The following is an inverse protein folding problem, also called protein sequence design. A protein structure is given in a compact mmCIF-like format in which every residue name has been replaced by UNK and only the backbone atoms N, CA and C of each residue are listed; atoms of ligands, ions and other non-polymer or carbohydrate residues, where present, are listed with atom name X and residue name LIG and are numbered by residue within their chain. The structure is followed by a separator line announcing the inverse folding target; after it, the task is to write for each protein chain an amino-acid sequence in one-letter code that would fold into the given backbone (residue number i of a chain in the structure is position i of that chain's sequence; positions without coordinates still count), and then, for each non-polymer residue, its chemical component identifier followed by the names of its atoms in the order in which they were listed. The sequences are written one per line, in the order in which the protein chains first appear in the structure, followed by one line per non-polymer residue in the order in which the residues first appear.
data_IF_260928564660
#
_entry.id   IF_260928564660
#
_cell.length_a   1.000
_cell.length_b   1.000
_cell.length_c   1.000
_cell.angle_alpha   90.00
_cell.angle_beta   90.00
_cell.angle_gamma   90.00
#
_symmetry.space_group_name_H-M   'P 1'
#
loop_
_entity.id
_entity.type
_entity.pdbx_description
1 polymer ?
#
# COMPACT_ATOMS: atom_id res chain seq x y z
N UNK A 1 24.39 28.96 -21.92
CA UNK A 1 23.58 27.57 -22.62
C UNK A 1 24.61 26.14 -22.87
N UNK A 2 24.99 26.03 -21.65
CA UNK A 2 25.61 24.65 -21.08
C UNK A 2 25.20 23.93 -20.20
N UNK A 3 24.47 24.23 -19.16
CA UNK A 3 23.44 24.06 -17.95
C UNK A 3 22.25 22.99 -18.23
N UNK A 4 21.75 23.62 -19.49
CA UNK A 4 20.67 22.80 -19.93
C UNK A 4 20.89 21.31 -20.37
N UNK A 5 21.75 21.15 -20.59
CA UNK A 5 22.08 20.07 -21.86
C UNK A 5 22.67 18.77 -19.75
N UNK A 6 23.16 19.86 -19.18
CA UNK A 6 23.81 18.58 -18.01
C UNK A 6 22.33 18.58 -17.07
N UNK A 7 21.62 18.78 -16.79
CA UNK A 7 20.51 18.80 -16.39
C UNK A 7 19.85 18.17 -16.65
N UNK A 8 19.25 18.16 -18.47
CA UNK A 8 18.59 16.84 -19.01
C UNK A 8 19.16 15.31 -19.33
N UNK A 9 20.35 15.49 -19.20
CA UNK A 9 21.54 14.57 -18.83
C UNK A 9 21.28 13.81 -17.82
N UNK A 10 20.53 14.42 -16.45
CA UNK A 10 19.91 13.75 -15.20
C UNK A 10 18.87 13.39 -14.86
N UNK A 11 18.10 13.84 -16.08
CA UNK A 11 16.10 13.53 -16.43
C UNK A 11 16.68 11.97 -16.94
N UNK A 12 15.57 11.02 -16.12
CA UNK A 12 15.35 9.85 -16.85
C UNK A 12 14.96 9.86 -17.94
N UNK A 13 15.72 8.63 -18.56
CA UNK A 13 15.91 8.86 -20.05
C UNK A 13 14.35 7.84 -20.41
N UNK A 14 14.03 8.08 -21.59
CA UNK A 14 12.81 7.25 -22.45
C UNK A 14 12.82 5.76 -22.21
N UNK A 15 13.81 5.17 -22.08
CA UNK A 15 13.78 3.59 -21.78
C UNK A 15 13.24 3.13 -20.02
N UNK A 16 13.64 4.59 -18.91
CA UNK A 16 13.01 4.53 -17.61
C UNK A 16 12.00 4.61 -17.87
N UNK A 17 11.01 5.50 -18.75
CA UNK A 17 9.48 5.90 -18.62
C UNK A 17 8.59 4.18 -19.43
N UNK A 18 9.44 3.89 -19.98
CA UNK A 18 8.98 2.07 -20.48
C UNK A 18 8.96 1.14 -19.29
N UNK A 19 9.58 1.00 -18.47
CA UNK A 19 9.44 0.23 -17.32
C UNK A 19 8.03 0.45 -16.32
N UNK A 20 7.51 1.03 -16.90
CA UNK A 20 5.84 0.99 -16.08
C UNK A 20 4.94 0.20 -16.51
N UNK A 21 4.97 -0.74 -17.57
CA UNK A 21 4.13 -1.65 -17.80
C UNK A 21 3.26 -2.31 -16.89
N UNK A 22 2.18 -2.57 -16.93
CA UNK A 22 1.17 -3.38 -15.31
C UNK A 22 1.63 -4.38 -15.67
N UNK A 23 1.10 -5.00 -14.58
CA UNK A 23 1.82 -6.41 -13.97
C UNK A 23 0.16 -6.87 -13.51
N UNK A 24 0.58 -8.64 -13.66
CA UNK A 24 0.00 -9.27 -13.34
C UNK A 24 -0.18 -10.31 -11.79
N UNK A 25 -0.79 -10.50 -10.98
CA UNK A 25 -0.43 -10.99 -9.74
C UNK A 25 -1.57 -12.25 -9.79
N UNK A 26 -1.43 -13.05 -9.25
CA UNK A 26 -2.44 -14.32 -8.78
C UNK A 26 -2.45 -14.46 -7.73
N UNK A 27 -4.29 -14.48 -6.77
CA UNK A 27 -3.44 -15.38 -5.38
C UNK A 27 -4.21 -15.99 -5.25
N UNK A 28 -4.71 -17.35 -6.14
CA UNK A 28 -5.35 -18.27 -5.88
C UNK A 28 -4.73 -19.12 -4.82
N UNK A 29 -3.21 -19.15 -4.55
CA UNK A 29 -2.55 -19.68 -3.57
C UNK A 29 -2.24 -19.35 -2.41
N UNK A 30 -2.49 -18.23 -1.85
CA UNK A 30 -2.35 -17.05 -1.01
C UNK A 30 -3.23 -17.55 0.16
N UNK A 31 -2.81 -18.40 1.50
CA UNK A 31 -2.81 -18.75 2.35
C UNK A 31 -3.68 -16.85 3.69
N UNK A 32 -4.27 -17.43 4.20
CA UNK A 32 -4.79 -16.25 4.95
C UNK A 32 -3.67 -15.97 6.08
N UNK A 33 -3.30 -14.94 6.29
CA UNK A 33 -2.55 -14.27 7.06
C UNK A 33 -1.10 -13.73 5.91
N UNK A 34 -1.12 -14.64 4.83
CA UNK A 34 0.08 -14.87 3.90
C UNK A 34 0.15 -13.40 3.30
N UNK A 35 1.66 -12.82 3.22
CA UNK A 35 1.67 -11.49 2.49
C UNK A 35 3.02 -12.40 1.45
N UNK A 36 2.80 -11.87 0.47
CA UNK A 36 3.74 -11.67 -0.63
C UNK A 36 4.47 -10.43 -1.28
N UNK A 37 5.53 -10.73 -1.81
CA UNK A 37 6.14 -9.21 -2.55
C UNK A 37 5.93 -9.30 -4.08
N UNK A 38 5.89 -8.24 -4.65
CA UNK A 38 5.40 -8.17 -6.22
C UNK A 38 6.57 -6.81 -6.43
N UNK A 39 7.15 -6.85 -7.62
CA UNK A 39 7.57 -5.44 -8.20
C UNK A 39 7.05 -4.75 -9.36
N UNK A 40 6.60 -3.27 -9.10
CA UNK A 40 6.00 -2.84 -10.31
C UNK A 40 6.44 -1.43 -10.44
N UNK A 41 7.33 -0.88 -11.07
CA UNK A 41 7.99 0.21 -11.47
C UNK A 41 9.01 0.18 -10.25
N UNK A 42 10.11 -1.02 -10.48
CA UNK A 42 11.04 -1.39 -9.57
C UNK A 42 10.74 -0.81 -7.74
N UNK A 43 9.26 -1.13 -7.68
CA UNK A 43 8.67 -0.49 -6.53
C UNK A 43 8.38 -1.99 -5.66
N UNK A 44 8.51 -2.43 -4.52
CA UNK A 44 8.09 -3.22 -3.77
C UNK A 44 6.38 -3.10 -3.41
N UNK A 45 5.63 -3.71 -3.84
CA UNK A 45 3.98 -3.93 -3.91
C UNK A 45 3.95 -5.00 -2.92
N UNK A 46 3.29 -5.31 -1.30
CA UNK A 46 2.68 -5.91 -1.11
C UNK A 46 1.48 -6.67 -1.49
N UNK A 47 1.33 -7.85 -1.64
CA UNK A 47 0.02 -8.74 -1.96
C UNK A 47 -0.76 -9.39 -0.26
N UNK A 48 -1.54 -8.73 0.60
CA UNK A 48 -1.36 -9.16 1.64
C UNK A 48 -2.81 -9.93 1.46
N UNK A 49 -3.34 -11.58 2.15
CA UNK A 49 -4.17 -11.91 2.01
C UNK A 49 -4.86 -11.93 3.79
N UNK A 50 -5.52 -10.89 4.03
CA UNK A 50 -6.57 -10.77 5.47
C UNK A 50 -6.88 -11.80 6.06
N UNK A 51 -6.35 -11.84 7.20
CA UNK A 51 -7.73 -12.73 8.42
C UNK A 51 -8.95 -12.09 8.14
N UNK A 52 -9.77 -12.48 9.23
CA UNK A 52 -10.89 -12.00 9.58
C UNK A 52 -11.33 -11.16 10.52
N UNK A 53 -10.25 -11.53 11.62
CA UNK A 53 -9.84 -10.80 12.55
C UNK A 53 -8.78 -9.43 12.40
N UNK A 54 -7.97 -8.96 11.04
CA UNK A 54 -7.44 -8.21 11.00
C UNK A 54 -8.94 -7.24 10.49
N UNK A 55 -9.62 -8.27 9.55
CA UNK A 55 -10.48 -7.26 9.23
C UNK A 55 -11.29 -6.11 10.36
N UNK A 56 -11.57 -7.09 11.12
CA UNK A 56 -12.44 -6.63 12.30
C UNK A 56 -12.03 -5.72 13.14
N UNK A 57 -10.47 -5.61 13.37
CA UNK A 57 -9.46 -4.66 14.30
C UNK A 57 -9.77 -3.67 13.38
N UNK A 58 -9.70 -3.38 11.98
CA UNK A 58 -9.55 -2.27 11.43
C UNK A 58 -10.93 -1.52 11.48
N UNK A 59 -11.75 -1.66 11.87
CA UNK A 59 -12.97 -0.84 12.20
C UNK A 59 -13.20 -0.44 13.88
N UNK A 60 -12.23 -1.20 14.75
CA UNK A 60 -12.18 -0.72 16.17
C UNK A 60 -12.25 0.35 16.58
N UNK A 61 -12.84 1.10 17.30
CA UNK A 61 -12.42 2.51 17.49
C UNK A 61 -11.69 2.58 18.14
N UNK A 62 -10.91 2.01 19.17
CA UNK A 62 -10.06 2.11 20.00
C UNK A 62 -8.74 2.14 18.81
N UNK A 63 -8.42 1.57 17.79
CA UNK A 63 -7.37 1.87 16.42
C UNK A 63 -7.93 2.77 15.91
N UNK A 64 -8.68 3.21 15.50
CA UNK A 64 -9.29 4.62 14.58
C UNK A 64 -8.76 5.28 15.13
N UNK A 65 -8.85 6.06 16.53
CA UNK A 65 -8.22 6.93 17.50
C UNK A 65 -6.83 7.43 17.46
N UNK A 66 -5.80 6.21 17.25
CA UNK A 66 -4.67 6.02 16.96
C UNK A 66 -4.22 6.46 15.70
N UNK A 67 -5.21 6.85 14.74
CA UNK A 67 -4.53 6.53 13.03
C UNK A 67 -4.29 7.71 12.98
N UNK A 68 -3.66 8.63 12.23
CA UNK A 68 -3.34 9.84 12.09
C UNK A 68 -4.07 10.44 10.93
N UNK A 69 -4.51 9.68 9.91
CA UNK A 69 -5.30 9.73 8.92
C UNK A 69 -6.66 8.28 8.92
N UNK A 70 -7.24 8.41 9.77
CA UNK A 70 -8.13 7.31 9.41
C UNK A 70 -8.88 7.24 8.49
N UNK A 71 -9.21 8.05 7.63
CA UNK A 71 -10.03 8.58 6.33
C UNK A 71 -9.44 8.65 5.08
N UNK A 72 -8.44 8.55 5.34
CA UNK A 72 -7.38 8.62 3.88
C UNK A 72 -7.90 9.52 3.27
N UNK A 73 -7.75 10.67 3.68
CA UNK A 73 -8.20 12.16 3.07
C UNK A 73 -6.83 12.80 2.44
N UNK A 74 -5.84 12.16 2.10
CA UNK A 74 -4.49 13.31 1.71
C UNK A 74 -4.84 12.78 0.18
N UNK A 75 -3.87 13.89 -0.45
CA UNK A 75 -4.01 13.46 -2.05
C UNK A 75 -3.56 12.52 -2.61
N UNK A 76 -2.60 11.86 -1.96
CA UNK A 76 -1.60 10.56 -2.20
C UNK A 76 -2.86 9.41 -2.52
N UNK A 77 -3.65 9.33 -1.95
CA UNK A 77 -4.46 7.70 -1.17
C UNK A 77 -5.28 7.59 -2.87
N UNK A 78 -5.61 6.42 -2.56
CA UNK A 78 -6.59 5.54 -3.72
C UNK A 78 -7.56 6.54 -4.06
N UNK A 79 -8.16 6.70 -5.64
CA UNK A 79 -9.60 6.94 -5.51
C UNK A 79 -11.19 6.53 -4.33
N UNK A 80 -11.66 7.15 -4.48
CA UNK A 80 -12.67 6.74 -3.75
C UNK A 80 -12.92 5.13 -3.75
N UNK A 81 -13.28 4.37 -4.45
CA UNK A 81 -13.41 3.39 -4.71
C UNK A 81 -12.67 2.68 -4.04
N UNK A 82 -11.17 3.02 -3.79
CA UNK A 82 -11.11 1.28 -2.54
C UNK A 82 -11.03 1.95 -1.34
N UNK A 83 -11.51 3.11 -0.94
CA UNK A 83 -12.43 3.91 0.31
C UNK A 83 -13.31 3.15 0.96
N UNK A 84 -13.54 1.88 0.60
CA UNK A 84 -14.59 1.46 0.96
C UNK A 84 -14.89 1.00 2.54
N UNK A 85 -14.74 1.67 3.15
CA UNK A 85 -15.13 2.04 4.72
C UNK A 85 -13.36 2.04 5.42
N UNK A 86 -12.80 0.91 6.10
CA UNK A 86 -11.64 1.18 6.55
C UNK A 86 -10.36 0.10 6.11
N UNK A 87 -11.08 -0.46 5.01
CA UNK A 87 -10.02 -1.46 4.50
C UNK A 87 -9.07 -0.83 3.30
N UNK A 88 -9.48 -0.01 2.83
CA UNK A 88 -8.27 0.35 1.55
C UNK A 88 -8.07 -0.09 0.65
N UNK A 89 -8.67 -1.35 -0.37
CA UNK A 89 -8.69 -1.76 -0.82
C UNK A 89 -9.91 -2.04 -1.90
N UNK A 90 -10.15 -2.65 -3.13
CA UNK A 90 -10.99 -2.84 -3.66
C UNK A 90 -12.19 -3.83 -3.32
N UNK A 91 -11.24 -5.07 -2.89
CA UNK A 91 -11.90 -6.08 -2.37
C UNK A 91 -11.27 -6.64 -0.61
N UNK A 92 -12.03 -6.25 0.71
CA UNK A 92 -11.73 -6.25 1.91
C UNK A 92 -10.38 -7.54 2.65
N UNK A 93 -11.00 -8.96 1.78
CA UNK A 93 -9.76 -9.81 1.49
C UNK A 93 -8.43 -9.86 1.37
N UNK A 94 -8.27 -8.84 0.00
CA UNK A 94 -6.67 -9.07 -0.30
C UNK A 94 -6.39 -7.21 -0.22
N UNK A 95 -5.54 -6.75 0.40
CA UNK A 95 -4.98 -5.86 0.37
C UNK A 95 -3.61 -5.70 -0.19
N UNK A 96 -3.56 -4.87 -1.39
CA UNK A 96 -2.46 -4.32 -2.21
C UNK A 96 -2.17 -2.62 -1.96
N UNK A 97 -0.52 -2.77 -1.53
CA UNK A 97 -0.28 -1.51 -1.57
C UNK A 97 1.30 -1.46 -1.44
N UNK A 98 1.90 -0.27 -2.11
CA UNK A 98 3.45 0.57 -2.08
C UNK A 98 3.88 0.05 -1.16
N UNK A 99 4.60 -1.25 -1.12
CA UNK A 99 5.35 -1.71 0.37
C UNK A 99 6.87 -0.30 0.74
N UNK A 100 6.35 1.42 0.62
CA UNK A 100 7.67 1.81 1.16
C UNK A 100 7.12 2.57 2.29
N UNK A 101 7.72 3.08 3.28
CA UNK A 101 7.58 3.95 4.24
C UNK A 101 7.54 4.98 3.29
N UNK A 102 6.42 5.91 4.48
CA UNK A 102 6.03 7.51 3.70
C UNK A 102 7.30 8.43 4.40
N UNK A 103 7.77 8.05 5.16
CA UNK A 103 9.18 9.04 5.88
C UNK A 103 10.21 8.76 4.87
N UNK A 104 11.06 7.91 4.52
CA UNK A 104 11.32 7.99 3.74
C UNK A 104 12.38 6.57 2.91
N UNK A 105 11.18 5.98 2.89
CA UNK A 105 11.02 5.10 1.45
C UNK A 105 11.51 3.61 1.67
N UNK A 106 11.82 3.26 2.90
CA UNK A 106 12.20 2.30 3.75
C UNK A 106 11.44 0.81 3.38
N UNK A 107 11.47 -0.35 3.36
CA UNK A 107 10.52 -1.39 3.37
C UNK A 107 9.98 -1.57 4.77
N UNK A 108 8.77 -1.27 5.17
CA UNK A 108 8.16 -1.66 6.68
C UNK A 108 8.21 -3.30 6.84
N UNK A 109 8.67 -3.90 7.79
CA UNK A 109 8.39 -5.47 8.50
C UNK A 109 7.13 -5.58 8.52
N UNK A 110 6.59 -6.57 8.09
CA UNK A 110 5.20 -7.12 7.98
C UNK A 110 5.26 -7.76 9.59
N UNK A 111 4.26 -7.52 10.53
CA UNK A 111 4.48 -7.93 12.03
C UNK A 111 2.78 -8.57 12.10
N UNK A 112 2.45 -9.23 12.05
CA UNK A 112 0.98 -9.60 12.01
C UNK A 112 0.43 -10.08 13.53
N UNK A 113 1.52 -10.88 14.51
CA UNK A 113 1.35 -10.70 15.73
C UNK A 113 0.91 -9.62 16.54
N UNK A 114 0.12 -9.25 17.47
CA UNK A 114 -0.42 -8.05 18.18
C UNK A 114 0.92 -8.11 19.77
N UNK A 115 0.87 -6.63 19.86
CA UNK A 115 1.60 -6.32 21.10
C UNK A 115 3.23 -6.25 20.50
N UNK A 116 3.49 -6.36 19.57
CA UNK A 116 4.78 -6.68 19.31
C UNK A 116 5.78 -5.69 19.15
N UNK A 117 5.53 -4.36 18.98
CA UNK A 117 6.30 -3.12 18.30
C UNK A 117 5.55 -2.09 19.84
N UNK A 118 4.48 -1.87 20.31
CA UNK A 118 3.41 -1.65 21.43
C UNK A 118 2.32 -1.88 22.38
N UNK A 119 2.46 -2.17 23.43
CA UNK A 119 1.51 -2.82 23.95
C UNK A 119 0.30 -2.96 23.80
N UNK A 120 -0.68 -1.85 22.79
CA UNK A 120 -2.05 -1.87 22.32
C UNK A 120 -1.97 -1.75 20.53
N UNK A 121 -0.92 -1.76 20.45
CA UNK A 121 -0.83 -2.00 18.52
C UNK A 121 -1.14 -3.00 18.20
N UNK A 122 -2.25 -3.35 17.09
CA UNK A 122 -2.96 -4.94 16.90
C UNK A 122 -1.77 -5.59 15.78
N UNK A 123 -0.71 -5.61 15.33
CA UNK A 123 -0.04 -5.76 14.37
C UNK A 123 -0.49 -4.88 12.90
N UNK A 124 0.37 -5.33 12.04
CA UNK A 124 0.55 -4.58 10.76
C UNK A 124 1.70 -5.00 9.85
N UNK A 125 2.45 -3.11 9.86
CA UNK A 125 3.51 -2.63 9.50
C UNK A 125 4.55 -2.00 10.43
N UNK A 126 5.66 -2.71 10.39
CA UNK A 126 6.74 -1.72 11.27
C UNK A 126 7.51 -1.41 10.54
N UNK A 127 8.29 -0.04 10.08
CA UNK A 127 9.35 0.43 9.37
C UNK A 127 10.56 1.20 10.48
N UNK A 128 11.28 0.01 10.85
CA UNK A 128 12.87 -0.29 12.22
C UNK A 128 13.36 1.18 11.63
N UNK A 129 13.38 1.56 10.57
CA UNK A 129 14.36 2.50 10.01
C UNK A 129 14.30 4.30 10.98
N UNK A 130 12.98 3.95 11.53
CA UNK A 130 12.29 5.30 12.22
C UNK A 130 11.59 5.07 13.25
N UNK A 131 10.92 3.98 13.37
CA UNK A 131 10.26 3.83 14.36
C UNK A 131 8.28 3.83 13.69
N UNK A 132 8.12 4.12 12.59
CA UNK A 132 6.56 4.65 12.03
C UNK A 132 6.22 3.51 11.93
N UNK A 133 4.77 3.16 12.77
CA UNK A 133 3.69 1.94 12.78
C UNK A 133 2.73 2.25 12.16
N UNK A 134 2.12 1.11 11.28
CA UNK A 134 0.70 0.93 10.19
C UNK A 134 -0.07 0.05 10.52
N UNK A 135 -1.51 0.40 10.59
CA UNK A 135 -2.46 -1.11 10.69
C UNK A 135 -2.17 -2.04 9.38
N UNK A 136 -3.37 -2.65 9.17
CA UNK A 136 -3.38 -3.71 8.23
C UNK A 136 -4.13 -3.03 6.98
N UNK A 137 -4.41 -1.86 6.78
CA UNK A 137 -4.56 -1.49 5.76
C UNK A 137 -4.13 -0.24 5.84
N UNK A 138 -2.10 -0.70 5.94
CA UNK A 138 -1.23 0.49 6.23
C UNK A 138 -1.17 2.03 6.31
N UNK A 139 -2.29 2.51 7.31
CA UNK A 139 -2.96 3.57 7.95
C UNK A 139 -1.58 3.62 8.94
N UNK A 140 -1.57 4.53 9.12
CA UNK A 140 -0.45 5.22 9.87
C UNK A 140 -1.06 5.97 11.20
N UNK A 141 -0.27 5.24 12.07
CA UNK A 141 -0.50 5.52 13.44
C UNK A 141 0.60 6.91 13.86
N UNK A 142 -0.78 7.78 14.37
CA UNK A 142 -0.43 9.14 15.18
C UNK A 142 0.83 8.75 15.94
N UNK A 143 2.06 10.22 15.89
CA UNK A 143 2.80 10.17 16.51
C UNK A 143 4.27 9.62 15.88
N UNK A 144 3.75 8.82 14.44
CA UNK A 144 4.88 8.11 14.13
C UNK A 144 5.34 8.88 13.27
N UNK A 145 7.16 9.20 12.57
CA UNK A 145 7.67 10.32 11.84
C UNK A 145 7.16 10.18 10.58
N UNK A 146 6.48 8.79 10.05
CA UNK A 146 5.60 9.06 8.41
C UNK A 146 4.74 9.64 8.67
N UNK A 147 4.74 10.86 7.66
CA UNK A 147 3.56 11.66 7.28
C UNK A 147 2.13 11.25 7.30
N UNK A 148 2.13 10.20 6.08
CA UNK A 148 1.14 9.86 5.43
C UNK A 148 0.93 8.14 5.52
N UNK A 149 -0.43 7.66 5.56
CA UNK A 149 -0.72 6.45 5.35
C UNK A 149 -0.18 5.83 3.43
N UNK A 150 0.59 4.39 3.73
CA UNK A 150 1.13 4.30 2.88
C UNK A 150 0.58 4.23 1.24
N UNK A 151 1.03 4.56 -0.11
CA UNK A 151 -0.21 4.30 -1.10
C UNK A 151 -0.43 3.28 -1.76
N UNK A 152 -1.87 2.97 -2.09
CA UNK A 152 -2.25 2.23 -2.87
C UNK A 152 -1.95 2.22 -4.38
N UNK A 153 -1.23 1.41 -4.98
CA UNK A 153 -1.28 1.28 -6.51
C UNK A 153 -2.75 1.54 -7.29
N UNK A 154 -2.55 1.72 -8.49
CA UNK A 154 -3.78 1.49 -9.35
C UNK A 154 -3.85 0.37 -9.63
N UNK A 155 -4.76 -0.45 -9.51
CA UNK A 155 -5.10 -1.96 -9.83
C UNK A 155 -6.22 -1.93 -10.40
N UNK A 156 -6.88 -3.16 -10.96
CA UNK A 156 -8.11 -3.60 -10.85
C UNK A 156 -7.94 -5.41 -10.84
N UNK A 157 -9.28 -5.89 -11.08
CA UNK A 157 -9.69 -7.44 -10.32
C UNK A 157 -9.67 -8.01 -12.50
N UNK A 158 -8.78 -8.50 -12.60
CA UNK A 158 -9.18 -9.57 -14.32
C UNK A 158 -9.65 -10.15 -13.69
N UNK A 159 -9.59 -11.20 -12.68
CA UNK A 159 -10.77 -12.16 -12.56
C UNK A 159 -10.94 -12.44 -11.11
N UNK A 160 -11.61 -13.89 -10.65
CA UNK A 160 -11.27 -13.63 -8.42
C UNK A 160 -10.30 -13.75 -8.59
N UNK A 161 -9.27 -14.14 -8.81
CA UNK A 161 -8.19 -14.57 -8.51
C UNK A 161 -6.01 -13.66 -8.95
N UNK A 162 -6.62 -12.71 -10.30
CA UNK A 162 -5.89 -11.91 -10.62
C UNK A 162 -6.01 -10.47 -10.99
N UNK A 163 -5.11 -10.21 -10.09
CA UNK A 163 -5.10 -8.66 -9.74
C UNK A 163 -4.14 -8.09 -10.94
N UNK A 164 -4.47 -7.41 -11.57
CA UNK A 164 -3.43 -6.33 -13.02
C UNK A 164 -3.32 -4.95 -11.96
N UNK A 165 -2.37 -4.85 -11.40
CA UNK A 165 -1.52 -4.03 -11.10
C UNK A 165 -0.83 -2.61 -12.00
N UNK A 166 -1.09 -1.32 -11.98
CA UNK A 166 -0.07 -0.53 -12.72
C UNK A 166 -1.02 0.14 -13.81
N UNK A 167 -2.17 -0.23 -14.15
CA UNK A 167 -3.61 0.15 -15.23
C UNK A 167 -4.38 0.42 -14.02
N UNK A 168 -5.49 1.39 -14.65
CA UNK A 168 -6.69 2.09 -14.57
C UNK A 168 -7.29 2.21 -15.71
N UNK A 169 -8.69 2.53 -16.43
CA UNK A 169 -9.29 2.64 -17.21
C UNK A 169 -9.49 4.37 -16.72
N UNK A 170 -9.94 5.39 -18.16
CA UNK A 170 -9.62 6.30 -17.92
C UNK A 170 -10.74 7.53 -17.11
N UNK A 171 -11.92 6.29 -16.36
CA UNK A 171 -12.78 6.34 -15.25
C UNK A 171 -12.34 5.99 -13.86
N UNK A 172 -11.18 4.74 -13.96
CA UNK A 172 -10.77 4.19 -12.79
C UNK A 172 -11.19 3.49 -11.92
N UNK A 173 -11.87 2.55 -14.18
CA UNK A 173 -13.19 1.46 -13.40
C UNK A 173 -12.01 0.19 -14.02
N UNK A 174 -12.91 -0.99 -13.89
CA UNK A 174 -12.52 -2.23 -14.20
C UNK A 174 -12.74 -2.08 -16.12
N UNK A 175 -11.63 -2.91 -16.79
CA UNK A 175 -11.82 -2.50 -17.92
C UNK A 175 -13.39 -3.41 -18.72
N UNK A 176 -14.37 -2.88 -18.91
CA UNK A 176 -15.32 -3.46 -19.74
C UNK A 176 -16.48 -2.74 -19.60
#
# INVERSE_FOLDING_TARGET
MFADALIDNMNPGKAVEALGAPIEVDVSRLEPGQLILAEWKKKPIWILKREPWMLQTLSEPSLLRRLKDPRSEQNQQPAAQFINGNYRALRPDIFIAVALCTHMQCIPAYRPAPHTVTPWWPGGFHCPCHGSMYDFSARVVEGSPAPLNIPIPPYYWKTNTVARIGEVNAAGLDKD
#
